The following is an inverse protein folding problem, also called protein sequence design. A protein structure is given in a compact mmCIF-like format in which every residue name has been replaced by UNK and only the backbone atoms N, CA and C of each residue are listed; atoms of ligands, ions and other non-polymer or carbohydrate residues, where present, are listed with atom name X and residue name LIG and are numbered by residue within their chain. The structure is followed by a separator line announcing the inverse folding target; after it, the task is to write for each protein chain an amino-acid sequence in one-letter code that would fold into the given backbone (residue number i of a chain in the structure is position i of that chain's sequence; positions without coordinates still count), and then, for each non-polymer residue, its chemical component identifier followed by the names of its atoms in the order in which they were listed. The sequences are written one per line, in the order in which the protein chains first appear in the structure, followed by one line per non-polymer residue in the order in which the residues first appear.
data_IF_750134545602
#
_entry.id   IF_750134545602
#
_cell.length_a   1.000
_cell.length_b   1.000
_cell.length_c   1.000
_cell.angle_alpha   90.00
_cell.angle_beta   90.00
_cell.angle_gamma   90.00
#
_symmetry.space_group_name_H-M   'P 1'
#
loop_
_entity.id
_entity.type
_entity.pdbx_description
1 polymer ?
#
# COMPACT_ATOMS: atom_id res chain seq x y z
N UNK A 1 -2.53 8.57 -27.35
CA UNK A 1 -0.68 7.96 -27.87
C UNK A 1 -1.25 7.49 -25.75
N UNK A 2 -0.42 6.13 -26.68
CA UNK A 2 -0.15 5.48 -24.59
C UNK A 2 0.92 6.62 -23.43
N UNK A 3 0.63 6.26 -22.51
CA UNK A 3 1.74 7.25 -21.45
C UNK A 3 2.81 6.13 -21.42
N UNK A 4 4.15 7.01 -21.56
CA UNK A 4 5.15 6.23 -21.39
C UNK A 4 5.38 5.79 -20.18
N UNK A 5 6.10 5.03 -19.90
CA UNK A 5 6.47 3.76 -19.10
C UNK A 5 7.72 4.68 -17.92
N UNK A 6 6.85 4.69 -16.54
CA UNK A 6 8.26 5.21 -15.63
C UNK A 6 9.74 4.67 -15.82
N UNK A 7 10.94 5.11 -15.92
CA UNK A 7 11.80 4.59 -15.91
C UNK A 7 12.05 3.71 -14.64
N UNK A 8 11.25 3.66 -13.35
CA UNK A 8 11.69 2.56 -11.93
C UNK A 8 10.10 1.76 -12.18
N UNK A 9 9.83 1.97 -13.51
CA UNK A 9 8.07 0.77 -13.63
C UNK A 9 8.66 -0.23 -12.73
N UNK A 10 9.46 -1.67 -12.64
CA UNK A 10 9.31 -2.63 -12.13
C UNK A 10 9.59 -2.39 -10.65
N UNK A 11 10.22 -1.58 -10.20
CA UNK A 11 10.59 -1.17 -8.81
C UNK A 11 9.10 -0.29 -7.93
N UNK A 12 8.05 0.63 -9.43
CA UNK A 12 7.19 1.34 -8.56
C UNK A 12 6.05 0.23 -8.38
N UNK A 13 5.60 -0.80 -9.38
CA UNK A 13 5.37 -2.13 -9.22
C UNK A 13 5.02 -2.60 -8.32
N UNK A 14 6.54 -3.29 -8.01
CA UNK A 14 6.88 -4.05 -6.60
C UNK A 14 6.48 -3.21 -5.46
N UNK A 15 6.22 -2.11 -5.49
CA UNK A 15 5.90 -1.28 -4.03
C UNK A 15 4.72 -0.98 -4.13
N UNK A 16 3.55 -0.47 -5.00
CA UNK A 16 2.58 -0.19 -4.99
C UNK A 16 1.89 -2.35 -4.52
N UNK A 17 2.39 -3.23 -5.08
CA UNK A 17 1.76 -4.71 -4.91
C UNK A 17 2.13 -4.65 -3.45
N UNK A 18 3.44 -4.04 -2.27
CA UNK A 18 3.30 -4.35 -0.96
C UNK A 18 2.72 -3.66 -0.04
N UNK A 19 1.89 -2.78 -1.04
CA UNK A 19 0.39 -1.72 -0.12
C UNK A 19 -0.60 -3.52 0.00
N UNK A 20 -1.10 -3.81 -0.86
CA UNK A 20 -1.03 -4.92 -0.58
C UNK A 20 -3.42 -4.32 -0.93
N UNK A 21 -3.18 -3.62 -1.83
CA UNK A 21 -4.68 -2.22 -1.72
C UNK A 21 -5.42 -2.67 -2.99
N UNK A 22 -4.80 -3.31 -4.05
CA UNK A 22 -5.56 -3.62 -5.15
C UNK A 22 -6.25 -4.71 -4.98
N UNK A 23 -7.47 -4.83 -5.55
CA UNK A 23 -8.72 -5.73 -5.03
C UNK A 23 -9.52 -5.93 -3.61
N UNK A 24 -9.34 -4.84 -2.97
CA UNK A 24 -9.84 -4.63 -1.81
C UNK A 24 -11.26 -4.29 -1.87
N UNK A 25 -11.74 -4.29 -0.38
CA UNK A 25 -12.95 -4.02 -0.46
C UNK A 25 -12.94 -2.76 -0.57
N UNK A 26 -14.10 -1.58 -0.52
CA UNK A 26 -14.43 0.22 -0.11
C UNK A 26 -14.10 0.05 0.96
N UNK A 27 -13.25 1.10 1.18
CA UNK A 27 -13.45 1.82 3.05
C UNK A 27 -13.51 3.15 3.13
N UNK A 28 -14.32 3.27 3.84
CA UNK A 28 -15.00 4.50 4.38
C UNK A 28 -13.95 5.99 4.00
N UNK A 29 -12.88 5.51 4.67
CA UNK A 29 -11.28 6.73 4.62
C UNK A 29 -11.10 6.91 3.29
N UNK A 30 -11.34 6.17 1.94
CA UNK A 30 -10.87 6.69 0.82
C UNK A 30 -12.17 7.11 0.51
N UNK A 31 -13.25 6.83 0.58
CA UNK A 31 -14.58 7.24 -0.04
C UNK A 31 -14.72 8.95 0.29
N UNK A 32 -14.43 9.21 1.72
CA UNK A 32 -14.35 10.71 1.94
C UNK A 32 -13.58 11.14 1.44
N UNK A 33 -12.42 10.54 1.60
CA UNK A 33 -11.41 11.63 0.46
C UNK A 33 -11.77 11.96 -0.98
N UNK A 34 -12.62 10.95 -1.34
CA UNK A 34 -13.02 11.31 -2.95
C UNK A 34 -13.86 12.06 -3.07
N UNK A 35 -14.89 11.65 -2.66
CA UNK A 35 -16.38 12.84 -2.50
C UNK A 35 -15.72 14.52 -1.48
N UNK A 36 -14.84 14.49 -1.53
CA UNK A 36 -14.17 15.72 -1.16
C UNK A 36 -13.74 16.70 -2.15
N UNK A 37 -12.98 15.59 -2.76
CA UNK A 37 -12.35 16.08 -3.81
C UNK A 37 -13.33 16.68 -5.20
N UNK A 38 -14.13 15.88 -5.08
CA UNK A 38 -15.26 16.02 -6.06
C UNK A 38 -16.18 16.98 -5.71
N UNK A 39 -16.14 17.63 -4.15
CA UNK A 39 -16.81 18.50 -3.93
C UNK A 39 -16.36 19.72 -3.82
N UNK A 40 -15.38 20.05 -3.59
CA UNK A 40 -14.21 21.14 -3.45
C UNK A 40 -13.97 21.56 -5.05
N UNK A 41 -13.51 20.48 -5.89
CA UNK A 41 -13.06 20.46 -7.19
C UNK A 41 -14.67 20.93 -8.49
N UNK A 42 -15.77 20.64 -7.40
CA UNK A 42 -16.84 21.15 -8.16
C UNK A 42 -16.78 20.17 -9.33
N UNK A 43 -16.46 19.07 -9.33
CA UNK A 43 -15.85 17.56 -10.46
C UNK A 43 -16.95 16.69 -10.28
N UNK A 44 -17.90 16.17 -11.78
CA UNK A 44 -19.02 15.56 -11.54
C UNK A 44 -18.64 13.81 -11.26
N UNK A 45 -17.00 13.93 -11.45
CA UNK A 45 -16.14 12.70 -11.47
C UNK A 45 -15.20 13.12 -10.26
N UNK A 46 -14.52 11.97 -9.71
CA UNK A 46 -13.69 12.11 -8.64
C UNK A 46 -13.35 10.66 -8.45
N UNK A 47 -11.61 10.14 -8.30
CA UNK A 47 -11.14 8.73 -8.47
C UNK A 47 -9.92 9.14 -7.61
N UNK A 48 -9.72 8.14 -6.99
CA UNK A 48 -8.29 7.38 -6.17
C UNK A 48 -8.22 5.90 -7.01
N UNK A 49 -7.25 6.49 -8.00
CA UNK A 49 -7.00 5.24 -9.28
C UNK A 49 -5.20 5.16 -8.36
N UNK A 50 -5.21 3.30 -8.89
CA UNK A 50 -3.98 2.66 -8.77
C UNK A 50 -3.72 2.34 -9.88
N UNK A 51 -2.01 2.64 -10.16
CA UNK A 51 -1.68 2.10 -11.95
C UNK A 51 -0.86 0.90 -11.95
N UNK A 52 -1.53 -0.10 -11.91
CA UNK A 52 -1.16 -1.28 -11.91
C UNK A 52 -0.22 -1.22 -13.50
N UNK A 53 0.22 -2.72 -13.55
CA UNK A 53 0.84 -3.04 -14.79
C UNK A 53 -0.07 -2.80 -16.34
N UNK A 54 -1.13 -3.45 -16.11
CA UNK A 54 -2.23 -3.27 -17.03
C UNK A 54 -3.29 -2.60 -17.17
N UNK A 55 -3.96 -2.43 -16.19
CA UNK A 55 -4.95 -1.33 -15.29
C UNK A 55 -4.76 -0.39 -14.58
N UNK A 56 -5.70 0.32 -14.22
CA UNK A 56 -5.78 0.83 -13.90
C UNK A 56 -7.01 0.62 -12.76
N UNK A 57 -6.78 0.12 -11.86
CA UNK A 57 -7.31 -0.04 -10.67
C UNK A 57 -8.17 1.18 -10.03
N UNK A 58 -9.49 1.44 -9.19
CA UNK A 58 -9.91 2.61 -8.61
C UNK A 58 -10.36 2.08 -6.92
N UNK A 59 -9.55 2.36 -6.08
CA UNK A 59 -9.40 2.65 -4.92
C UNK A 59 -11.08 2.60 -4.28
N UNK A 60 -11.30 4.07 -4.83
CA UNK A 60 -12.31 5.17 -4.36
C UNK A 60 -12.85 5.68 -5.78
N UNK A 61 -14.20 5.90 -5.88
CA UNK A 61 -14.84 6.42 -7.05
C UNK A 61 -16.08 7.29 -6.58
N UNK A 62 -16.25 8.38 -7.41
CA UNK A 62 -17.67 8.87 -7.53
C UNK A 62 -18.03 9.31 -8.88
N UNK A 63 -19.12 9.16 -9.29
CA UNK A 63 -19.56 10.01 -10.76
C UNK A 63 -19.10 8.49 -12.15
N UNK A 64 -18.63 7.06 -11.66
CA UNK A 64 -19.11 6.01 -12.18
C UNK A 64 -18.78 5.16 -11.66
N UNK A 65 -19.51 3.70 -12.75
CA UNK A 65 -19.76 2.85 -12.43
C UNK A 65 -18.73 1.42 -11.87
N UNK A 66 -17.98 1.30 -13.18
CA UNK A 66 -16.42 0.71 -13.10
C UNK A 66 -15.37 0.75 -12.46
N UNK A 67 -14.95 -0.48 -12.00
CA UNK A 67 -13.80 -0.69 -10.85
C UNK A 67 -12.73 -0.50 -11.18
N UNK A 68 -12.26 -0.40 -12.63
CA UNK A 68 -11.03 -0.14 -13.37
C UNK A 68 -11.62 0.35 -14.92
N UNK A 69 -10.01 0.41 -15.12
CA UNK A 69 -9.88 0.62 -16.78
C UNK A 69 -8.63 0.15 -17.33
N UNK A 70 -8.34 0.31 -18.63
CA UNK A 70 -7.23 -0.75 -19.21
C UNK A 70 -6.15 0.58 -18.92
N UNK A 71 -4.70 0.23 -18.38
CA UNK A 71 -4.07 1.35 -18.23
C UNK A 71 -3.30 1.83 -19.48
N UNK A 72 -3.66 1.79 -21.07
CA UNK A 72 -3.37 2.50 -22.29
C UNK A 72 -4.31 3.53 -22.45
N UNK A 73 -5.82 3.66 -21.59
CA UNK A 73 -6.39 4.77 -22.00
C UNK A 73 -6.47 5.77 -20.62
N UNK A 74 -5.04 5.12 -19.91
CA UNK A 74 -5.39 6.05 -18.56
C UNK A 74 -5.02 7.27 -18.38
N UNK A 75 -5.57 8.45 -17.83
CA UNK A 75 -5.20 9.54 -17.75
C UNK A 75 -4.24 9.78 -16.82
N UNK A 76 -4.43 8.69 -15.62
CA UNK A 76 -3.30 8.72 -14.69
C UNK A 76 -2.07 8.19 -14.94
N UNK A 77 -1.99 6.99 -15.69
CA UNK A 77 -1.01 6.86 -16.19
C UNK A 77 0.36 7.80 -16.50
N UNK A 78 -0.15 8.71 -17.31
CA UNK A 78 0.81 9.97 -17.77
C UNK A 78 0.81 10.90 -16.48
N UNK A 79 0.43 10.69 -15.46
CA UNK A 79 0.71 11.42 -14.09
C UNK A 79 1.84 10.68 -13.70
N UNK A 80 2.13 9.55 -14.00
CA UNK A 80 3.06 9.10 -12.91
C UNK A 80 4.49 9.24 -13.08
N UNK A 81 4.95 10.14 -13.96
CA UNK A 81 5.90 11.07 -14.31
C UNK A 81 6.18 11.96 -13.78
N UNK A 82 5.02 12.57 -12.89
CA UNK A 82 5.58 13.81 -12.74
C UNK A 82 5.24 14.33 -10.84
N UNK A 83 5.59 15.24 -10.54
CA UNK A 83 5.79 15.50 -9.14
C UNK A 83 4.70 16.50 -8.43
N UNK A 84 4.15 17.28 -9.03
CA UNK A 84 3.20 18.34 -9.59
C UNK A 84 2.10 17.49 -10.32
N UNK A 85 0.98 18.61 -10.10
CA UNK A 85 -0.17 18.21 -10.27
C UNK A 85 -0.26 18.78 -12.06
N UNK A 86 -0.85 17.03 -12.73
CA UNK A 86 -1.28 16.58 -13.66
C UNK A 86 -2.51 17.36 -14.45
N UNK A 87 -2.46 18.64 -15.10
CA UNK A 87 -4.05 19.25 -15.57
C UNK A 87 -3.96 19.22 -16.79
N UNK A 88 -4.79 18.44 -17.98
CA UNK A 88 -5.54 18.64 -18.71
C UNK A 88 -6.46 18.82 -18.87
N UNK A 89 -6.62 20.83 -19.38
CA UNK A 89 -7.84 21.72 -19.74
C UNK A 89 -9.29 21.42 -20.62
N UNK A 90 -8.64 20.37 -21.77
CA UNK A 90 -9.41 20.37 -22.62
C UNK A 90 -9.18 18.88 -23.21
N UNK A 91 -9.11 18.12 -22.98
CA UNK A 91 -8.75 16.35 -23.78
C UNK A 91 -8.68 16.29 -25.19
N UNK A 92 -10.10 17.13 -25.74
CA UNK A 92 -9.93 17.65 -27.42
C UNK A 92 -9.23 18.08 -28.08
N UNK A 93 -8.67 19.43 -26.93
CA UNK A 93 -7.32 19.91 -27.87
C UNK A 93 -5.47 19.08 -27.60
N UNK A 94 -5.63 18.34 -26.72
CA UNK A 94 -4.62 18.03 -25.94
C UNK A 94 -4.51 16.66 -27.43
N UNK A 95 -3.02 16.51 -27.79
CA UNK A 95 -2.53 16.01 -28.93
C UNK A 95 -2.17 14.22 -28.17
N UNK A 96 -2.34 14.14 -26.42
CA UNK A 96 -2.04 12.63 -25.98
C UNK A 96 -3.27 12.02 -25.86
N UNK A 97 -4.20 13.15 -25.63
CA UNK A 97 -5.58 12.22 -25.56
C UNK A 97 -7.04 12.28 -26.57
N UNK A 98 -6.86 13.19 -27.47
CA UNK A 98 -7.63 13.99 -28.50
C UNK A 98 -8.35 12.32 -29.38
N UNK A 99 -7.44 11.51 -29.20
CA UNK A 99 -7.86 9.95 -29.98
C UNK A 99 -8.12 9.12 -29.21
N UNK A 100 -7.92 9.30 -27.71
CA UNK A 100 -8.28 8.37 -26.61
C UNK A 100 -9.74 7.90 -26.56
N UNK A 101 -10.22 6.72 -26.69
CA UNK A 101 -11.37 6.18 -26.07
C UNK A 101 -12.46 6.69 -25.45
N UNK A 102 -11.69 7.14 -24.46
CA UNK A 102 -12.57 7.86 -22.89
C UNK A 102 -12.94 9.46 -23.51
N UNK A 103 -12.33 10.08 -24.48
CA UNK A 103 -12.38 11.36 -25.02
C UNK A 103 -13.52 11.30 -26.31
N UNK A 104 -13.00 10.64 -27.37
CA UNK A 104 -14.16 9.74 -28.24
C UNK A 104 -15.22 9.28 -28.41
N UNK A 105 -15.21 8.33 -27.13
CA UNK A 105 -16.47 7.51 -27.11
C UNK A 105 -16.88 8.14 -25.42
N UNK A 106 -18.09 7.00 -24.89
CA UNK A 106 -18.57 7.26 -23.36
C UNK A 106 -17.06 7.00 -22.53
N UNK A 107 -17.18 7.90 -21.43
CA UNK A 107 -17.72 9.38 -20.78
C UNK A 107 -17.69 10.31 -21.42
N UNK A 108 -17.30 10.63 -22.84
CA UNK A 108 -16.48 11.38 -23.02
C UNK A 108 -15.59 12.54 -22.30
N UNK A 109 -14.56 12.30 -21.64
CA UNK A 109 -13.90 13.41 -20.69
C UNK A 109 -13.38 14.49 -21.81
N UNK A 110 -13.75 15.24 -20.95
CA UNK A 110 -13.05 17.02 -21.27
C UNK A 110 -12.07 17.66 -20.65
N UNK A 111 -12.08 17.19 -19.52
CA UNK A 111 -11.24 17.79 -18.29
C UNK A 111 -10.55 16.75 -17.52
N UNK A 112 -9.32 16.93 -17.58
CA UNK A 112 -8.55 16.43 -15.75
C UNK A 112 -7.39 17.00 -15.27
N UNK A 113 -7.76 16.67 -13.80
CA UNK A 113 -6.60 16.71 -13.23
C UNK A 113 -6.24 15.70 -11.94
N UNK A 114 -4.55 15.75 -11.82
CA UNK A 114 -4.68 14.46 -11.34
C UNK A 114 -3.35 15.01 -9.95
N UNK A 115 -3.59 14.53 -8.77
CA UNK A 115 -2.34 14.74 -8.13
C UNK A 115 -1.90 13.20 -8.08
N UNK A 116 -0.57 12.89 -8.03
CA UNK A 116 0.30 12.21 -8.06
C UNK A 116 0.12 11.89 -6.68
N UNK A 117 0.13 10.18 -6.19
CA UNK A 117 0.02 9.42 -4.85
C UNK A 117 1.53 8.97 -4.68
N UNK A 118 2.42 9.60 -4.42
CA UNK A 118 4.19 9.51 -4.09
C UNK A 118 4.12 9.80 -3.06
N UNK A 119 4.69 7.89 -2.59
CA UNK A 119 5.09 7.26 -1.45
C UNK A 119 6.58 7.86 -1.07
N UNK A 120 6.52 7.73 0.39
CA UNK A 120 7.60 8.05 1.55
C UNK A 120 9.05 8.36 0.47
N UNK A 121 8.98 6.71 -0.23
CA UNK A 121 10.19 6.39 -1.11
C UNK A 121 10.06 6.91 -2.14
N UNK A 122 9.60 8.06 -2.72
CA UNK A 122 9.53 8.47 -4.35
C UNK A 122 8.69 7.62 -5.46
N UNK A 123 7.97 6.74 -4.88
CA UNK A 123 7.10 6.02 -5.83
C UNK A 123 5.82 6.46 -5.90
N UNK A 124 4.90 6.83 -7.49
CA UNK A 124 3.91 7.25 -7.54
C UNK A 124 3.61 6.30 -7.94
N UNK A 125 2.00 5.44 -7.43
CA UNK A 125 1.18 4.56 -6.97
C UNK A 125 -0.02 4.84 -8.34
N UNK A 126 -0.20 5.91 -7.90
CA UNK A 126 -1.31 6.33 -9.04
C UNK A 126 -1.95 7.91 -8.58
N UNK A 127 -2.73 8.33 -8.70
CA UNK A 127 -3.47 9.82 -8.86
C UNK A 127 -4.61 9.63 -7.82
N UNK A 128 -4.54 11.07 -6.52
CA UNK A 128 -6.09 11.44 -6.39
C UNK A 128 -6.54 12.48 -7.50
N UNK A 129 -7.51 12.12 -8.77
CA UNK A 129 -7.79 12.95 -9.78
C UNK A 129 -9.60 12.91 -9.54
N UNK A 130 -9.77 14.38 -10.31
CA UNK A 130 -10.85 15.04 -10.54
C UNK A 130 -10.95 15.04 -12.18
N UNK A 131 -12.57 14.37 -12.68
CA UNK A 131 -13.00 14.83 -14.50
C UNK A 131 -13.82 15.43 -14.63
N UNK A 132 -13.95 15.80 -15.48
CA UNK A 132 -15.65 16.20 -16.22
C UNK A 132 -15.55 16.33 -17.55
N UNK A 133 -16.80 16.36 -17.66
CA UNK A 133 -17.63 16.45 -19.29
C UNK A 133 -17.18 17.39 -20.02
N UNK A 134 -16.99 18.28 -19.44
CA UNK A 134 -16.99 19.95 -19.97
C UNK A 134 -15.42 19.87 -19.77
N UNK A 135 -14.59 21.03 -20.74
CA UNK A 135 -13.38 21.61 -20.37
C UNK A 135 -13.41 22.78 -19.40
N UNK A 136 -12.20 22.70 -18.30
CA UNK A 136 -12.05 23.75 -17.48
C UNK A 136 -11.18 24.03 -16.91
N UNK A 137 -10.57 24.78 -15.85
CA UNK A 137 -9.18 24.59 -15.41
C UNK A 137 -9.72 24.79 -13.98
N UNK A 138 -8.83 24.31 -12.87
CA UNK A 138 -8.95 24.31 -11.04
C UNK A 138 -8.60 25.92 -10.99
N UNK A 139 -9.32 26.38 -9.99
CA UNK A 139 -8.86 27.35 -9.31
C UNK A 139 -7.68 27.30 -8.16
N UNK A 140 -6.33 28.19 -8.29
CA UNK A 140 -5.46 27.88 -7.28
C UNK A 140 -5.70 27.19 -6.26
N UNK A 141 -6.86 27.55 -5.22
CA UNK A 141 -7.26 27.15 -3.91
C UNK A 141 -7.90 25.44 -3.82
N UNK A 142 -8.59 24.93 -5.56
CA UNK A 142 -8.87 23.82 -5.91
C UNK A 142 -7.70 23.11 -6.09
N UNK A 143 -6.36 23.49 -6.55
CA UNK A 143 -5.01 23.01 -7.07
C UNK A 143 -5.09 22.36 -5.48
N UNK A 144 -4.73 23.52 -4.57
CA UNK A 144 -4.04 23.81 -3.87
C UNK A 144 -4.47 22.05 -2.88
N UNK A 145 -6.08 22.27 -2.58
CA UNK A 145 -6.46 21.16 -1.92
C UNK A 145 -6.46 20.40 -2.87
N UNK A 146 -6.27 19.67 -3.72
CA UNK A 146 -6.40 18.01 -4.67
C UNK A 146 -5.15 17.68 -3.62
N UNK A 147 -3.70 18.58 -3.98
CA UNK A 147 -2.82 18.45 -3.30
C UNK A 147 -2.76 17.97 -2.18
N UNK A 148 -3.19 18.65 -1.07
CA UNK A 148 -3.28 18.24 0.03
C UNK A 148 -3.80 16.91 0.22
N UNK A 149 -5.42 16.68 -0.28
CA UNK A 149 -5.97 15.25 -0.65
C UNK A 149 -4.96 14.14 -0.81
N UNK A 150 -4.23 14.49 -1.78
CA UNK A 150 -3.08 13.29 -2.07
C UNK A 150 -2.06 12.75 -1.19
N UNK A 151 -1.94 13.86 -0.41
CA UNK A 151 -0.85 13.49 0.64
C UNK A 151 -1.75 12.69 1.68
N UNK A 152 -3.02 13.17 1.85
CA UNK A 152 -3.72 12.13 2.68
C UNK A 152 -3.61 11.25 2.24
N UNK A 153 -4.25 10.66 1.29
CA UNK A 153 -4.67 9.46 -0.03
C UNK A 153 -3.79 8.65 0.99
N UNK A 154 -1.69 8.99 0.66
CA UNK A 154 -0.64 8.66 0.87
C UNK A 154 -0.49 8.17 2.32
N UNK A 155 -0.91 9.13 3.36
CA UNK A 155 -0.80 8.79 4.43
C UNK A 155 -1.60 7.70 5.23
N UNK A 156 -2.97 7.58 4.84
CA UNK A 156 -3.72 6.60 4.73
C UNK A 156 -3.42 5.17 4.32
N UNK A 157 -2.57 5.08 2.91
CA UNK A 157 -2.23 3.55 2.38
C UNK A 157 -1.16 3.31 3.42
N UNK A 158 -0.11 4.33 3.99
CA UNK A 158 0.99 4.00 4.71
C UNK A 158 0.89 3.66 6.43
N UNK A 159 -0.78 3.86 6.76
CA UNK A 159 -1.21 3.43 7.69
C UNK A 159 -1.98 2.34 7.88
N UNK A 160 -2.96 1.91 6.52
CA UNK A 160 -3.30 1.06 6.54
C UNK A 160 -2.07 -0.69 6.27
N UNK A 161 -1.36 -0.16 5.49
CA UNK A 161 -0.14 -0.88 5.27
C UNK A 161 0.52 -1.47 6.51
N UNK A 162 0.78 -0.65 7.23
CA UNK A 162 1.57 -0.64 8.73
C UNK A 162 0.60 -1.38 9.27
N UNK A 163 -0.66 -1.20 9.77
CA UNK A 163 -1.46 -1.43 10.77
C UNK A 163 -1.60 -3.28 10.48
N UNK A 164 -1.54 -3.65 8.92
CA UNK A 164 -1.80 -4.97 8.51
C UNK A 164 -0.78 -5.53 9.25
N UNK A 165 0.95 -4.96 8.41
CA UNK A 165 1.98 -5.75 9.14
C UNK A 165 1.97 -6.01 10.24
N UNK A 166 1.38 -5.32 11.66
CA UNK A 166 1.28 -5.16 12.65
C UNK A 166 0.30 -6.43 13.31
N UNK A 167 -0.37 -6.92 12.48
CA UNK A 167 -1.34 -7.55 12.74
C UNK A 167 -0.52 -9.04 12.52
N UNK A 168 0.12 -9.23 11.24
CA UNK A 168 0.85 -9.98 10.74
C UNK A 168 1.61 -10.35 11.82
N UNK A 169 2.89 -9.63 12.18
CA UNK A 169 3.95 -9.80 13.57
C UNK A 169 3.13 -10.30 14.46
N UNK A 170 2.34 -9.85 14.89
CA UNK A 170 1.21 -10.40 16.47
C UNK A 170 0.71 -11.59 16.06
N UNK A 171 0.19 -12.08 14.94
CA UNK A 171 -0.22 -13.33 14.78
C UNK A 171 1.28 -14.66 15.10
N UNK A 172 2.13 -13.81 14.23
CA UNK A 172 3.49 -15.09 14.41
C UNK A 172 4.03 -15.05 15.83
N UNK A 173 4.14 -13.93 16.08
CA UNK A 173 4.40 -14.22 17.63
C UNK A 173 3.48 -14.71 18.77
N UNK A 174 2.01 -14.54 18.26
CA UNK A 174 1.17 -15.67 19.12
C UNK A 174 1.43 -16.86 18.93
N UNK A 175 1.62 -17.45 17.84
CA UNK A 175 1.59 -18.48 17.54
C UNK A 175 3.02 -19.56 18.06
N UNK A 176 4.75 -18.56 17.39
CA UNK A 176 5.69 -19.09 18.46
C UNK A 176 5.55 -19.11 19.90
N UNK A 177 5.29 -18.16 21.17
CA UNK A 177 4.81 -18.44 22.05
C UNK A 177 3.91 -20.01 22.36
N UNK A 178 3.03 -20.12 21.57
CA UNK A 178 2.12 -21.20 22.05
C UNK A 178 3.14 -22.36 21.93
N UNK A 179 4.16 -22.52 20.26
CA UNK A 179 4.78 -23.56 20.15
C UNK A 179 5.77 -23.69 21.26
N UNK A 180 6.25 -22.66 21.95
CA UNK A 180 7.10 -22.49 22.80
C UNK A 180 6.65 -23.26 24.09
N UNK A 181 5.48 -22.98 24.78
CA UNK A 181 4.79 -23.37 25.73
C UNK A 181 4.84 -24.45 25.54
N UNK A 182 4.88 -25.91 23.84
CA UNK A 182 4.30 -27.22 24.24
C UNK A 182 5.89 -27.68 24.20
N UNK A 183 6.61 -26.89 23.71
CA UNK A 183 7.84 -27.83 23.78
C UNK A 183 8.78 -27.41 25.07
N UNK A 184 8.24 -26.44 26.01
CA UNK A 184 8.68 -26.77 28.20
C UNK A 184 8.02 -27.28 28.33
N UNK A 185 6.25 -27.67 28.23
CA UNK A 185 5.80 -29.14 28.31
C UNK A 185 5.97 -29.81 28.09
N UNK A 186 6.58 -30.32 27.19
CA UNK A 186 7.11 -31.77 26.46
C UNK A 186 8.82 -31.92 27.54
N UNK A 187 9.75 -30.64 27.26
CA UNK A 187 10.87 -30.65 28.19
C UNK A 187 10.49 -31.43 29.50
N UNK A 188 9.54 -30.82 29.84
CA UNK A 188 9.32 -30.87 31.45
C UNK A 188 8.40 -32.24 31.94
N UNK A 189 8.08 -33.17 30.61
CA UNK A 189 7.70 -34.35 30.67
C UNK A 189 8.85 -35.53 30.84
N UNK A 190 9.44 -35.07 29.76
CA UNK A 190 10.58 -35.90 29.53
C UNK A 190 11.67 -35.69 30.63
N UNK A 191 12.05 -34.53 31.33
CA UNK A 191 12.82 -34.32 32.10
C UNK A 191 12.69 -35.46 33.70
N UNK A 192 10.56 -35.23 33.92
CA UNK A 192 10.71 -36.34 34.63
C UNK A 192 10.39 -37.72 34.47
N UNK A 193 10.32 -37.97 33.35
CA UNK A 193 10.29 -39.78 32.96
C UNK A 193 12.10 -40.26 33.40
N UNK A 194 13.14 -39.42 33.08
CA UNK A 194 14.50 -39.39 32.76
C UNK A 194 15.26 -39.94 34.44
N UNK A 195 14.00 -39.37 35.20
CA UNK A 195 14.29 -39.08 37.05
C UNK A 195 15.33 -38.27 37.22
N UNK A 196 15.86 -38.09 38.48
CA UNK A 196 16.59 -37.62 38.79
C UNK A 196 18.56 -38.32 38.61
N UNK A 197 19.38 -38.03 37.91
CA UNK A 197 20.30 -38.52 37.47
C UNK A 197 21.27 -39.08 38.78
N UNK A 198 21.31 -39.93 39.86
CA UNK A 198 21.79 -39.60 40.81
C UNK A 198 23.07 -39.23 40.99
N UNK A 199 23.97 -38.32 41.51
CA UNK A 199 24.96 -37.80 41.70
C UNK A 199 25.14 -38.84 43.03
N UNK A 200 25.98 -40.06 42.25
CA UNK A 200 26.67 -40.86 42.82
C UNK A 200 27.62 -40.25 43.77
N UNK A 201 28.62 -40.24 45.36
CA UNK A 201 29.05 -39.27 45.47
C UNK A 201 30.25 -40.21 45.25
N UNK A 202 31.05 -39.25 44.75
CA UNK A 202 32.41 -39.78 44.54
C UNK A 202 32.96 -40.03 45.75
N UNK A 203 33.44 -41.80 46.21
CA UNK A 203 34.09 -41.87 47.66
C UNK A 203 35.34 -40.93 47.77
N UNK A 204 35.37 -40.22 48.66
CA UNK A 204 36.89 -39.72 49.00
C UNK A 204 37.93 -40.79 49.27
N UNK A 205 39.31 -40.88 48.78
CA UNK A 205 40.14 -41.43 49.21
C UNK A 205 40.91 -41.42 50.84
N UNK A 206 40.65 -42.73 51.42
CA UNK A 206 41.05 -42.82 53.13
C UNK A 206 42.32 -42.21 53.07
N UNK A 207 42.52 -41.98 53.31
CA UNK A 207 44.00 -41.37 53.89
C UNK A 207 44.72 -42.07 54.84
N UNK A 208 45.63 -43.28 54.78
CA UNK A 208 46.55 -44.05 55.64
C UNK A 208 47.51 -43.35 56.28
N UNK A 209 47.08 -43.23 57.33
CA UNK A 209 48.01 -42.75 58.46
C UNK A 209 49.23 -43.24 58.43
N UNK A 210 50.53 -43.33 58.17
CA UNK A 210 51.43 -44.35 58.43
C UNK A 210 52.36 -43.57 59.46
N UNK A 211 51.97 -43.91 61.20
CA UNK A 211 52.99 -43.96 61.90
C UNK A 211 54.71 -43.88 62.01
N UNK A 212 55.20 -43.36 61.88
CA UNK A 212 56.34 -43.92 62.29
C UNK A 212 57.26 -43.28 63.36
N UNK A 213 57.63 -44.41 64.40
CA UNK A 213 58.47 -43.92 65.64
C UNK A 213 59.81 -44.14 64.79
N UNK A 214 60.30 -42.82 65.24
CA UNK A 214 61.67 -42.63 66.11
C UNK A 214 61.94 -41.50 66.33
#
# INVERSE_FOLDING_TARGET
MTASIPHNEKKRLKVLWQYEVLDTIPEEVFDDLTELAAKICEAPIALISLVDEKRQWFKSKVGISVNETSRDVSFCAHALNQTELFIVPDATQDTRFAQNPLVTSDPKIRFYAGAPLITPDGYALGTLCVLDKVPRDLRPEQRQALQILARHVVSQLELRRRTKQLGDVRAESARLQDDLEKARAELAAARRELGPRGTSPAAAPRAQARAKRK
#
